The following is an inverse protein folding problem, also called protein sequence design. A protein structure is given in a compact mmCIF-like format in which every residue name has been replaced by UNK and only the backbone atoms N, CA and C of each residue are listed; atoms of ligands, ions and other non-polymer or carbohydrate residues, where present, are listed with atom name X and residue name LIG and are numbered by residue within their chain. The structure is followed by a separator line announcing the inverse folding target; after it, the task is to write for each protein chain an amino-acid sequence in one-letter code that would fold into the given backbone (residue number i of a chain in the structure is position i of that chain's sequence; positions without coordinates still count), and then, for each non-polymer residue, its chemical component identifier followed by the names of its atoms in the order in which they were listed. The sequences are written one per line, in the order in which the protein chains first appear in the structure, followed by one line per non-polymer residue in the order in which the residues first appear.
data_IF_983708082737
#
_entry.id   IF_983708082737
#
_cell.length_a   1.000
_cell.length_b   1.000
_cell.length_c   1.000
_cell.angle_alpha   90.00
_cell.angle_beta   90.00
_cell.angle_gamma   90.00
#
_symmetry.space_group_name_H-M   'P 1'
#
loop_
_entity.id
_entity.type
_entity.pdbx_description
1 polymer ?
#
# COMPACT_ATOMS: atom_id res chain seq x y z
N UNK A 1 -3.89 -5.11 -9.41
CA UNK A 1 -2.37 -5.76 -8.53
C UNK A 1 -2.83 -5.03 -7.03
N UNK A 2 -2.24 -5.88 -6.25
CA UNK A 2 -2.46 -5.11 -5.00
C UNK A 2 -1.24 -5.08 -4.25
N UNK A 3 -1.19 -4.14 -2.85
CA UNK A 3 0.07 -4.04 -2.46
C UNK A 3 -0.16 -4.16 -0.60
N UNK A 4 0.53 -5.12 -0.09
CA UNK A 4 0.55 -4.42 1.38
C UNK A 4 1.95 -3.89 1.73
N UNK A 5 1.82 -2.72 2.92
CA UNK A 5 2.47 -2.29 3.79
C UNK A 5 2.45 -2.16 4.80
N UNK A 6 3.60 -2.74 5.35
CA UNK A 6 3.71 -2.75 6.51
C UNK A 6 4.21 -1.53 7.73
N UNK A 7 4.36 -1.52 8.33
CA UNK A 7 5.33 -0.12 9.78
C UNK A 7 4.65 -0.79 11.41
N UNK A 8 5.24 -1.16 12.11
CA UNK A 8 6.28 -0.22 12.68
C UNK A 8 7.57 -1.45 11.46
N UNK A 9 7.40 -2.79 10.85
CA UNK A 9 8.13 -3.44 10.43
C UNK A 9 8.21 -3.12 8.97
N UNK A 10 9.13 -1.91 8.57
CA UNK A 10 9.12 -1.66 7.15
C UNK A 10 9.30 -2.65 6.00
N UNK A 11 8.23 -2.97 5.42
CA UNK A 11 8.38 -2.99 3.93
C UNK A 11 7.12 -3.18 3.26
N UNK A 12 7.31 -3.29 1.30
CA UNK A 12 6.12 -3.41 0.75
C UNK A 12 6.26 -4.37 -0.27
N UNK A 13 5.07 -4.93 -0.06
CA UNK A 13 4.78 -6.33 -1.23
C UNK A 13 3.91 -6.46 -2.23
N UNK A 14 4.51 -5.97 -3.41
CA UNK A 14 3.26 -6.04 -4.66
C UNK A 14 3.02 -7.91 -5.25
N UNK A 15 1.45 -8.09 -4.63
CA UNK A 15 1.07 -8.89 -5.80
C UNK A 15 0.86 -8.79 -6.87
N UNK A 16 1.57 -9.42 -7.77
CA UNK A 16 1.14 -9.24 -9.13
C UNK A 16 -0.54 -9.90 -9.68
N UNK A 17 -0.55 -11.45 -9.04
CA UNK A 17 -1.96 -11.73 -9.45
C UNK A 17 -2.76 -11.68 -8.07
N UNK A 18 -4.06 -11.43 -8.38
CA UNK A 18 -5.19 -10.97 -7.08
C UNK A 18 -5.78 -12.40 -7.01
N UNK A 19 -5.31 -13.14 -7.54
CA UNK A 19 -5.77 -14.60 -6.69
C UNK A 19 -4.77 -15.17 -5.87
N UNK A 20 -3.13 -14.55 -5.79
CA UNK A 20 -2.37 -15.08 -4.93
C UNK A 20 -2.88 -15.49 -3.39
N UNK A 21 -3.01 -16.71 -3.25
CA UNK A 21 -3.20 -16.99 -1.82
C UNK A 21 -3.27 -15.93 -0.46
N UNK A 22 -1.63 -16.08 -0.45
CA UNK A 22 -1.74 -14.98 0.59
C UNK A 22 -2.26 -13.50 0.90
N UNK A 23 -3.07 -13.08 -0.72
CA UNK A 23 -3.80 -11.41 -0.44
C UNK A 23 -4.91 -12.26 0.86
N UNK A 24 -4.89 -11.58 1.69
CA UNK A 24 -6.24 -11.66 2.88
C UNK A 24 -5.94 -12.79 3.31
N UNK A 25 -5.05 -13.89 3.81
CA UNK A 25 -5.12 -14.70 4.77
C UNK A 25 -5.59 -14.49 6.05
N UNK A 26 -5.21 -13.49 6.43
CA UNK A 26 -5.25 -12.59 8.07
C UNK A 26 -6.78 -12.13 8.23
N UNK A 27 -7.25 -12.04 7.25
CA UNK A 27 -8.94 -11.54 7.00
C UNK A 27 -9.56 -10.88 8.49
N UNK A 28 -8.28 -9.67 8.41
CA UNK A 28 -7.88 -9.31 10.30
C UNK A 28 -9.75 -8.43 9.83
N UNK A 29 -10.42 -8.52 10.80
CA UNK A 29 -11.17 -7.61 11.60
C UNK A 29 -10.79 -5.66 11.64
N UNK A 30 -11.12 -5.18 10.32
CA UNK A 30 -11.00 -3.87 10.62
C UNK A 30 -9.80 -3.66 9.20
N UNK A 31 -9.43 -4.56 8.31
CA UNK A 31 -8.37 -4.78 7.27
C UNK A 31 -8.89 -3.96 6.42
N UNK A 32 -7.40 -2.53 6.32
CA UNK A 32 -7.49 -1.45 5.98
C UNK A 32 -6.89 -1.16 4.51
N UNK A 33 -8.29 -1.37 3.43
CA UNK A 33 -8.03 -1.69 2.02
C UNK A 33 -8.37 -0.25 1.61
N UNK A 34 -7.29 0.13 0.64
CA UNK A 34 -7.46 1.72 -0.11
C UNK A 34 -7.68 1.21 -1.49
N UNK A 35 -9.07 1.56 -2.16
CA UNK A 35 -9.36 0.90 -3.17
C UNK A 35 -8.57 2.48 -4.44
N UNK A 36 -7.97 2.14 -4.95
CA UNK A 36 -7.12 3.18 -6.33
C UNK A 36 -7.29 2.45 -7.61
N UNK A 37 -8.11 3.12 -8.27
CA UNK A 37 -8.12 3.11 -9.90
C UNK A 37 -8.54 4.73 -10.52
N UNK A 38 -8.21 4.67 -11.86
CA UNK A 38 -8.61 6.13 -12.54
C UNK A 38 -9.55 7.22 -11.94
N UNK A 39 -10.52 6.93 -11.69
CA UNK A 39 -11.61 7.92 -10.60
C UNK A 39 -11.15 8.04 -9.32
N UNK A 40 -10.43 7.75 -8.40
CA UNK A 40 -10.18 7.89 -7.16
C UNK A 40 -8.49 7.83 -6.92
N UNK A 41 -7.51 7.93 -8.29
CA UNK A 41 -6.37 8.43 -7.72
C UNK A 41 -6.32 8.98 -6.97
N UNK A 42 -6.38 10.52 -7.77
CA UNK A 42 -6.40 11.65 -7.59
C UNK A 42 -6.93 11.74 -6.11
N UNK A 43 -7.65 11.31 -5.58
CA UNK A 43 -8.32 11.67 -4.52
C UNK A 43 -7.32 10.65 -3.41
N UNK A 44 -6.74 9.72 -3.67
CA UNK A 44 -6.21 8.91 -2.75
C UNK A 44 -4.97 9.51 -2.81
N UNK A 45 -4.02 9.97 -3.87
CA UNK A 45 -2.97 10.46 -3.83
C UNK A 45 -3.11 11.87 -2.58
N UNK A 46 -4.16 12.84 -2.33
CA UNK A 46 -4.28 13.62 -1.76
C UNK A 46 -4.10 13.13 -0.41
N UNK A 47 -5.13 12.12 -0.10
CA UNK A 47 -5.23 11.85 1.27
C UNK A 47 -3.76 10.72 1.37
N UNK A 48 -2.46 10.76 0.86
CA UNK A 48 -1.10 10.31 1.37
C UNK A 48 -0.68 11.67 1.36
N UNK A 49 -0.52 12.44 0.94
CA UNK A 49 0.17 13.62 0.90
C UNK A 49 -0.73 14.52 2.37
N UNK A 50 -1.86 14.48 2.35
CA UNK A 50 -2.08 14.87 3.95
C UNK A 50 -2.54 13.97 4.84
N UNK A 51 -1.19 13.14 5.01
CA UNK A 51 -1.26 12.27 6.31
C UNK A 51 -2.33 11.05 6.47
N UNK A 52 -3.78 11.35 5.54
CA UNK A 52 -4.49 10.91 5.75
C UNK A 52 -4.42 9.02 6.64
N UNK A 53 -3.07 8.27 6.19
CA UNK A 53 -3.34 7.09 6.60
C UNK A 53 -1.91 6.86 7.83
N UNK A 54 -2.25 6.93 8.76
CA UNK A 54 -1.51 6.84 10.21
C UNK A 54 -1.15 5.03 10.28
N UNK A 55 0.22 4.84 10.65
CA UNK A 55 0.50 3.64 11.05
C UNK A 55 0.97 3.59 12.64
N UNK A 56 0.29 2.45 13.04
CA UNK A 56 0.61 2.26 14.32
C UNK A 56 1.17 0.60 15.23
N UNK A 57 1.81 0.72 15.89
CA UNK A 57 2.00 -0.59 16.48
C UNK A 57 1.14 -1.24 16.90
N UNK A 58 -0.55 -1.10 16.91
CA UNK A 58 -1.69 -2.22 17.03
C UNK A 58 -1.98 -2.69 15.83
N UNK A 59 -1.82 -4.20 16.21
CA UNK A 59 -2.42 -4.68 15.04
C UNK A 59 -3.64 -4.40 14.06
N UNK A 60 -4.41 -3.63 14.14
CA UNK A 60 -5.77 -3.03 13.18
C UNK A 60 -5.10 -2.05 12.77
N UNK A 61 -3.83 -1.02 12.95
CA UNK A 61 -3.40 -0.05 12.72
C UNK A 61 -1.63 -0.14 12.09
N UNK A 62 -1.54 -1.26 11.99
CA UNK A 62 -0.04 -1.34 11.66
C UNK A 62 0.17 -1.71 9.71
N UNK A 63 -0.71 -2.14 9.39
CA UNK A 63 -1.11 -2.32 7.87
C UNK A 63 -2.03 -1.68 6.96
N UNK A 64 -1.62 -1.38 5.95
CA UNK A 64 -2.61 -1.34 4.44
C UNK A 64 -2.13 -1.85 3.73
N UNK A 65 -3.38 -2.32 2.95
CA UNK A 65 -3.74 -2.83 1.27
C UNK A 65 -4.19 -1.76 1.02
N UNK A 66 -3.28 -1.88 -0.48
CA UNK A 66 -3.75 -1.05 -1.72
C UNK A 66 -4.01 -2.02 -2.70
N UNK A 67 -5.39 -1.77 -3.01
CA UNK A 67 -6.25 -2.51 -4.28
C UNK A 67 -6.14 -1.55 -5.45
N UNK A 68 -5.32 -1.33 -6.68
CA UNK A 68 -4.65 -1.02 -7.11
C UNK A 68 -5.08 -1.29 -8.71
N UNK A 69 -5.85 -0.85 -9.58
CA UNK A 69 -6.39 -1.11 -10.78
C UNK A 69 -6.43 0.29 -11.44
N UNK A 70 -5.27 0.49 -12.51
CA UNK A 70 -4.80 1.42 -13.76
C UNK A 70 -4.76 0.96 -14.78
N UNK A 71 -4.70 1.75 -16.16
CA UNK A 71 -4.59 1.43 -17.27
C UNK A 71 -3.68 0.89 -17.79
N UNK A 72 -2.30 0.38 -17.19
CA UNK A 72 -1.22 -0.19 -17.29
C UNK A 72 -0.49 -0.76 -15.85
N UNK A 73 0.31 -1.56 -16.08
CA UNK A 73 1.12 -2.13 -14.83
C UNK A 73 2.35 -1.21 -14.39
N UNK A 74 2.53 -0.34 -15.07
CA UNK A 74 3.99 0.65 -15.07
C UNK A 74 2.84 2.07 -14.42
N UNK A 75 2.01 2.09 -14.79
CA UNK A 75 1.55 3.52 -13.55
C UNK A 75 0.91 2.65 -12.03
N UNK A 76 0.22 1.27 -12.27
CA UNK A 76 0.03 1.02 -10.87
C UNK A 76 1.76 1.09 -10.01
N UNK A 77 2.53 0.29 -10.72
CA UNK A 77 3.67 0.29 -10.24
C UNK A 77 4.77 1.79 -9.70
N UNK A 78 4.56 2.91 -10.61
CA UNK A 78 4.79 4.09 -10.33
C UNK A 78 4.26 4.68 -9.05
N UNK A 79 2.37 4.36 -9.21
CA UNK A 79 1.67 4.89 -7.87
C UNK A 79 2.53 4.07 -6.43
N UNK A 80 2.65 3.21 -6.51
CA UNK A 80 3.35 2.21 -5.31
C UNK A 80 5.31 3.21 -4.85
N UNK A 81 5.73 3.45 -5.86
CA UNK A 81 7.02 4.31 -5.83
C UNK A 81 6.30 5.30 -4.87
N UNK A 82 5.73 6.44 -6.02
CA UNK A 82 4.74 7.61 -5.10
C UNK A 82 4.41 7.29 -3.64
N UNK A 83 3.68 6.91 -3.20
CA UNK A 83 3.22 6.31 -2.09
C UNK A 83 4.36 5.77 -1.13
N UNK A 84 5.36 5.26 -1.78
CA UNK A 84 6.76 4.79 -0.55
C UNK A 84 7.17 6.28 -0.26
N UNK A 85 7.72 7.17 -1.58
CA UNK A 85 8.61 8.35 -1.40
C UNK A 85 7.41 9.08 0.18
N UNK A 86 5.89 9.22 -0.35
CA UNK A 86 5.16 10.32 0.36
C UNK A 86 5.32 9.63 1.91
N UNK A 87 4.56 8.53 2.31
CA UNK A 87 5.17 7.61 3.37
C UNK A 87 6.48 7.44 3.98
N UNK A 88 7.97 7.84 2.86
CA UNK A 88 9.22 8.06 3.82
C UNK A 88 9.22 9.20 4.49
N UNK A 89 8.44 10.68 4.16
CA UNK A 89 9.08 11.55 4.96
C UNK A 89 8.44 11.62 6.22
N UNK A 90 7.66 10.72 6.32
CA UNK A 90 7.08 10.64 7.70
C UNK A 90 7.53 9.39 8.53
N UNK A 91 7.23 8.15 7.85
CA UNK A 91 7.89 7.12 8.21
C UNK A 91 9.44 6.71 7.31
N UNK A 92 10.49 7.29 8.36
CA UNK A 92 11.89 7.20 7.22
C UNK A 92 11.99 5.83 7.11
N UNK A 93 11.59 4.34 8.28
CA UNK A 93 12.15 3.26 7.80
C UNK A 93 11.06 2.94 6.51
N UNK A 94 10.18 3.28 5.98
CA UNK A 94 9.37 2.79 4.67
C UNK A 94 10.04 3.42 3.76
N UNK A 95 10.75 4.69 3.66
CA UNK A 95 11.30 5.13 2.55
C UNK A 95 12.17 4.73 1.89
N UNK A 96 13.09 4.14 2.81
CA UNK A 96 14.03 3.00 1.60
C UNK A 96 13.76 1.41 1.88
N UNK A 97 12.35 1.11 2.46
CA UNK A 97 12.51 0.26 2.88
C UNK A 97 12.08 -0.99 1.06
N UNK A 98 12.66 -1.79 1.11
CA UNK A 98 12.61 -2.55 -0.30
C UNK A 98 11.01 -3.31 -0.64
N UNK A 99 10.79 -2.94 -1.73
CA UNK A 99 9.66 -3.47 -2.39
C UNK A 99 9.93 -5.00 -3.17
N UNK A 100 9.00 -5.66 -2.55
CA UNK A 100 9.59 -7.11 -2.89
C UNK A 100 8.05 -7.29 -3.49
N UNK A 101 8.60 -8.25 -4.76
CA UNK A 101 7.53 -9.23 -5.98
C UNK A 101 6.99 -10.16 -5.32
N UNK A 102 5.64 -10.27 -5.70
CA UNK A 102 5.37 -11.40 -4.76
C UNK A 102 4.08 -11.80 -5.43
N UNK A 103 4.25 -13.25 -6.25
CA UNK A 103 3.43 -14.13 -7.29
C UNK A 103 2.46 -13.30 -8.07
#
# INVERSE_FOLDING_TARGET
MQVYINYPNPHLTIHKNSSCQQIHMHQKSGQRIVKVNSSTLKKILIQFVNDAYDFKSEAQWNDIWLDISLSTHEQEIGFVHVVQAILGQRYKPLGSAPISEHC
#
